data_IF_311923222465
#
_entry.id   IF_311923222465
#
_cell.length_a   1.000
_cell.length_b   1.000
_cell.length_c   1.000
_cell.angle_alpha   90.00
_cell.angle_beta   90.00
_cell.angle_gamma   90.00
#
_symmetry.space_group_name_H-M   'P 1'
#
loop_
_entity.id
_entity.type
_entity.pdbx_description
1 polymer ?
#
# COMPACT_ATOMS: atom_id res chain seq x y z
N UNK A 1 2.86 -17.97 70.64
CA UNK A 1 4.65 -18.08 70.95
C UNK A 1 5.17 -17.45 69.50
N UNK A 2 5.53 -16.34 69.62
CA UNK A 2 6.21 -15.33 70.55
C UNK A 2 7.98 -16.05 70.00
N UNK A 3 8.63 -14.98 69.59
CA UNK A 3 9.18 -13.52 70.18
C UNK A 3 9.63 -12.96 69.19
N UNK A 4 9.60 -11.30 70.16
CA UNK A 4 9.73 -10.22 69.27
C UNK A 4 11.04 -9.83 69.73
N UNK A 5 11.91 -9.04 68.66
CA UNK A 5 12.89 -8.15 69.57
C UNK A 5 13.74 -7.33 68.36
N UNK A 6 13.79 -5.70 67.87
CA UNK A 6 14.46 -4.79 68.55
C UNK A 6 15.23 -4.58 69.30
N UNK A 7 16.22 -3.51 69.18
CA UNK A 7 16.78 -2.68 68.55
C UNK A 7 18.15 -2.62 67.69
N UNK A 8 18.68 -1.01 67.67
CA UNK A 8 17.97 0.47 67.03
C UNK A 8 18.66 0.42 65.45
N UNK A 9 18.43 1.52 65.31
CA UNK A 9 19.35 3.38 64.29
C UNK A 9 20.69 2.95 63.83
N UNK A 10 20.68 3.16 62.66
CA UNK A 10 21.92 4.19 62.55
C UNK A 10 22.02 3.83 60.67
N UNK A 11 22.44 5.27 59.59
CA UNK A 11 22.62 5.78 58.92
C UNK A 11 23.65 6.19 58.39
N UNK A 12 24.34 6.28 56.90
CA UNK A 12 24.76 6.88 55.95
C UNK A 12 26.15 6.86 56.05
N UNK A 13 27.02 7.80 54.78
CA UNK A 13 28.19 7.67 53.99
C UNK A 13 27.70 6.35 53.15
N UNK A 14 28.22 6.81 52.19
CA UNK A 14 28.41 7.82 51.17
C UNK A 14 28.87 7.25 49.44
N UNK A 15 28.81 8.40 48.53
CA UNK A 15 28.32 9.00 48.30
C UNK A 15 28.68 9.21 46.58
N UNK A 16 27.43 9.93 45.82
CA UNK A 16 27.34 11.09 45.20
C UNK A 16 26.03 11.63 44.89
N UNK A 17 25.54 12.94 45.36
CA UNK A 17 24.84 14.03 44.71
C UNK A 17 24.17 13.63 43.98
N UNK A 18 22.22 14.29 44.00
CA UNK A 18 21.48 15.11 43.10
C UNK A 18 21.85 16.84 43.38
N UNK A 19 21.35 17.35 42.29
CA UNK A 19 21.50 18.73 42.67
C UNK A 19 19.97 18.86 41.54
N UNK A 20 18.55 19.31 42.25
CA UNK A 20 17.97 20.16 41.67
C UNK A 20 17.98 21.62 41.61
N UNK A 21 17.30 21.73 40.34
CA UNK A 21 17.20 23.84 39.76
C UNK A 21 17.72 25.23 39.54
N UNK A 22 17.83 25.50 38.61
CA UNK A 22 18.42 27.14 37.86
C UNK A 22 17.40 27.75 37.62
N UNK A 23 17.68 28.66 37.72
CA UNK A 23 16.75 29.85 36.96
C UNK A 23 16.88 30.69 36.23
N UNK A 24 16.63 31.26 34.78
CA UNK A 24 16.88 31.50 33.79
C UNK A 24 17.78 32.79 33.82
N UNK A 25 18.48 32.93 32.94
CA UNK A 25 18.85 34.36 31.90
C UNK A 25 19.96 33.98 31.71
N UNK A 26 20.18 34.89 30.27
CA UNK A 26 21.39 35.56 29.42
C UNK A 26 21.68 34.31 28.79
N UNK A 27 22.24 34.22 27.24
CA UNK A 27 21.80 35.68 26.41
C UNK A 27 21.42 34.76 24.91
N UNK A 28 20.20 35.17 24.48
CA UNK A 28 19.88 35.44 23.07
C UNK A 28 20.29 36.91 22.50
N UNK A 29 20.49 36.35 20.84
CA UNK A 29 20.97 37.02 19.98
C UNK A 29 20.21 38.78 20.32
N UNK A 30 20.39 39.49 20.18
CA UNK A 30 19.47 41.18 20.07
C UNK A 30 19.13 41.38 19.28
N UNK A 31 19.67 40.58 18.10
CA UNK A 31 19.02 40.87 16.59
C UNK A 31 17.42 40.48 16.40
N UNK A 32 17.23 39.22 17.01
CA UNK A 32 16.12 38.38 16.70
C UNK A 32 14.91 39.40 17.50
N UNK A 33 14.94 39.68 18.57
CA UNK A 33 13.96 40.43 19.60
C UNK A 33 12.98 41.48 19.20
N UNK A 34 13.41 42.02 18.49
CA UNK A 34 12.49 43.43 18.02
C UNK A 34 11.31 43.42 16.98
N UNK A 35 11.27 42.43 16.56
CA UNK A 35 9.78 42.54 15.96
C UNK A 35 8.69 42.07 15.87
N UNK A 36 8.16 40.94 17.03
CA UNK A 36 7.39 40.41 17.48
C UNK A 36 5.96 41.22 18.05
N UNK A 37 6.34 42.40 19.04
CA UNK A 37 5.47 43.25 19.43
C UNK A 37 5.02 44.63 18.35
N UNK A 38 5.37 44.25 17.31
CA UNK A 38 4.62 44.95 16.27
C UNK A 38 4.09 44.31 15.26
N UNK A 39 3.38 43.71 15.69
CA UNK A 39 2.34 42.45 14.49
C UNK A 39 1.02 43.29 15.21
N UNK A 40 0.66 44.30 14.60
CA UNK A 40 -1.13 44.19 14.34
C UNK A 40 -1.64 43.06 13.66
N UNK A 41 -2.61 42.32 14.78
CA UNK A 41 -3.50 41.53 14.35
C UNK A 41 -4.42 41.97 12.75
N UNK A 42 -4.50 42.43 11.88
CA UNK A 42 -5.14 42.49 10.82
C UNK A 42 -5.86 41.53 10.16
N UNK A 43 -6.48 41.87 9.92
CA UNK A 43 -7.75 41.10 9.45
C UNK A 43 -8.40 40.08 8.02
N UNK A 44 -6.91 40.25 7.29
CA UNK A 44 -6.73 39.25 5.86
C UNK A 44 -5.66 38.50 6.21
N UNK A 45 -5.16 37.68 6.18
CA UNK A 45 -4.56 36.48 6.04
C UNK A 45 -4.77 35.54 5.12
N UNK A 46 -5.59 35.90 3.72
CA UNK A 46 -5.97 34.67 2.71
C UNK A 46 -4.85 33.89 2.46
N UNK A 47 -5.55 32.41 3.07
CA UNK A 47 -4.45 31.46 2.85
C UNK A 47 -4.50 31.24 1.42
N UNK A 48 -3.32 31.15 1.03
CA UNK A 48 -2.83 31.03 -0.29
C UNK A 48 -3.03 29.76 -1.66
N UNK A 49 -3.94 28.77 -1.10
CA UNK A 49 -4.41 27.20 -1.32
C UNK A 49 -6.35 27.07 -1.78
N UNK A 50 -6.33 28.24 -0.98
CA UNK A 50 -8.35 27.92 -0.59
C UNK A 50 -8.78 29.13 -1.98
N UNK A 51 -7.84 29.80 -2.70
CA UNK A 51 -8.39 30.76 -4.12
C UNK A 51 -8.52 29.99 -5.07
N UNK A 52 -7.73 28.89 -5.31
CA UNK A 52 -7.67 27.92 -6.05
C UNK A 52 -9.47 26.68 -6.44
N UNK A 53 -10.19 26.73 -5.09
CA UNK A 53 -10.80 25.78 -4.99
C UNK A 53 -11.99 26.47 -5.67
N UNK A 54 -12.31 26.47 -7.18
CA UNK A 54 -13.65 27.17 -7.93
C UNK A 54 -14.92 26.71 -7.53
N UNK A 55 -15.04 25.87 -6.20
CA UNK A 55 -16.40 24.96 -5.79
C UNK A 55 -16.83 26.09 -5.28
N UNK A 56 -18.21 26.56 -4.99
CA UNK A 56 -18.63 27.18 -3.76
C UNK A 56 -18.46 26.48 -2.60
N UNK A 57 -18.24 25.40 -2.24
CA UNK A 57 -18.27 24.61 -1.03
C UNK A 57 -16.36 23.90 -1.24
N UNK A 58 -15.76 24.33 0.28
CA UNK A 58 -14.64 23.18 0.21
C UNK A 58 -14.69 21.91 0.16
N UNK A 59 -15.66 21.17 1.48
CA UNK A 59 -16.55 20.03 1.85
C UNK A 59 -17.59 20.14 1.96
N UNK A 60 -18.50 19.10 1.80
CA UNK A 60 -19.71 18.67 2.21
C UNK A 60 -19.71 17.46 3.44
N UNK A 61 -20.63 18.47 4.49
CA UNK A 61 -20.31 17.11 5.26
C UNK A 61 -21.40 15.61 5.03
N UNK A 62 -21.67 14.48 5.63
CA UNK A 62 -22.69 13.66 5.36
C UNK A 62 -22.24 12.64 6.86
N UNK A 63 -23.69 12.93 7.55
CA UNK A 63 -23.43 12.58 8.90
C UNK A 63 -24.97 12.36 9.17
N UNK A 64 -25.45 11.38 10.02
CA UNK A 64 -26.65 11.12 11.07
C UNK A 64 -27.25 12.42 11.32
N UNK A 65 -28.66 12.59 11.49
CA UNK A 65 -28.68 13.82 12.45
C UNK A 65 -29.16 13.20 14.05
N UNK A 66 -28.54 12.20 14.55
CA UNK A 66 -27.69 12.02 15.76
C UNK A 66 -26.53 12.28 16.13
N UNK A 67 -25.87 12.56 15.39
CA UNK A 67 -24.16 13.29 15.26
C UNK A 67 -24.46 14.81 15.28
N UNK A 68 -25.44 14.86 15.42
CA UNK A 68 -25.77 16.82 14.65
C UNK A 68 -24.87 17.78 15.81
N UNK A 69 -24.75 17.49 17.20
CA UNK A 69 -23.69 18.69 18.06
C UNK A 69 -22.69 18.36 17.75
N UNK A 70 -21.83 16.74 17.81
CA UNK A 70 -20.76 16.87 17.20
C UNK A 70 -20.18 17.75 15.65
N UNK A 71 -21.24 17.16 14.76
CA UNK A 71 -21.03 18.21 13.31
C UNK A 71 -20.98 19.60 13.42
N UNK A 72 -22.10 20.05 14.46
CA UNK A 72 -22.26 21.44 14.45
C UNK A 72 -21.20 22.32 15.03
N UNK A 73 -20.43 21.55 16.21
CA UNK A 73 -18.73 21.56 16.62
C UNK A 73 -17.87 21.88 15.38
N UNK A 74 -17.53 20.68 14.75
CA UNK A 74 -16.60 20.06 13.59
C UNK A 74 -16.58 20.90 12.33
N UNK A 75 -18.18 21.99 12.44
CA UNK A 75 -18.14 22.76 10.90
C UNK A 75 -17.94 24.14 11.45
N UNK A 76 -18.29 24.80 13.13
CA UNK A 76 -17.60 25.61 13.61
C UNK A 76 -15.76 25.78 13.33
N UNK A 77 -15.68 24.70 13.92
CA UNK A 77 -14.33 24.25 13.77
C UNK A 77 -13.06 24.90 12.35
N UNK A 78 -13.74 23.85 11.55
CA UNK A 78 -13.58 24.17 10.31
C UNK A 78 -13.57 25.79 9.32
N UNK A 79 -15.21 26.22 9.66
CA UNK A 79 -15.51 27.65 9.42
C UNK A 79 -14.60 28.66 9.97
N UNK A 80 -13.91 28.32 11.06
CA UNK A 80 -13.42 29.35 11.71
C UNK A 80 -11.70 29.14 11.24
N UNK A 81 -11.55 28.31 10.59
CA UNK A 81 -10.12 27.71 9.55
C UNK A 81 -10.54 28.45 8.24
N UNK A 82 -11.40 29.01 8.15
CA UNK A 82 -11.46 30.00 7.10
C UNK A 82 -11.86 28.83 5.80
N UNK A 83 -12.65 27.68 6.38
CA UNK A 83 -13.58 26.90 5.43
C UNK A 83 -14.88 27.16 4.64
N UNK A 84 -15.54 26.95 3.62
CA UNK A 84 -16.48 27.23 3.25
C UNK A 84 -17.04 25.41 3.07
N UNK A 85 -17.77 25.35 4.45
CA UNK A 85 -18.35 24.15 4.88
C UNK A 85 -20.08 23.74 4.42
N UNK A 86 -19.97 22.96 3.34
CA UNK A 86 -21.71 22.62 3.50
C UNK A 86 -22.91 21.88 4.50
N UNK A 87 -23.25 22.28 5.01
CA UNK A 87 -24.06 21.64 5.98
C UNK A 87 -25.78 21.75 5.57
N UNK A 88 -25.91 20.34 5.12
CA UNK A 88 -27.66 20.33 4.55
C UNK A 88 -28.39 20.96 5.35
N UNK A 89 -28.62 20.84 6.82
CA UNK A 89 -29.96 21.44 7.96
C UNK A 89 -29.46 23.09 7.72
N UNK A 90 -28.92 23.70 6.90
CA UNK A 90 -28.55 24.97 6.54
C UNK A 90 -28.57 25.33 5.40
N UNK A 91 -28.17 24.22 4.30
CA UNK A 91 -27.53 24.97 3.22
C UNK A 91 -28.27 24.24 1.79
N UNK A 92 -28.96 23.71 2.30
CA UNK A 92 -30.42 22.92 1.19
C UNK A 92 -31.24 24.02 1.04
N UNK A 93 -31.69 24.10 -0.41
CA UNK A 93 -32.41 24.89 -1.41
C UNK A 93 -34.08 24.55 -1.10
N UNK A 94 -34.76 25.26 -0.50
CA UNK A 94 -36.09 25.07 -0.02
C UNK A 94 -36.61 24.80 -1.77
N UNK A 95 -38.03 24.02 -1.44
CA UNK A 95 -38.18 23.42 -2.53
C UNK A 95 -38.37 23.05 -3.69
N UNK A 96 -36.46 22.45 -3.38
CA UNK A 96 -36.05 21.53 -4.06
C UNK A 96 -36.45 19.90 -3.34
N UNK A 97 -36.24 18.95 -4.05
CA UNK A 97 -36.43 17.38 -3.48
C UNK A 97 -35.11 17.06 -2.52
N UNK A 98 -35.15 16.73 -2.14
CA UNK A 98 -33.86 15.81 -1.09
C UNK A 98 -32.78 15.15 -2.07
N UNK A 99 -33.00 14.44 -2.98
CA UNK A 99 -32.23 14.17 -3.77
C UNK A 99 -31.44 15.04 -4.90
N UNK A 100 -32.48 15.94 -5.41
CA UNK A 100 -32.20 16.92 -5.94
C UNK A 100 -31.13 17.88 -5.33
N UNK A 101 -31.26 17.89 -4.21
CA UNK A 101 -30.35 19.16 -3.01
C UNK A 101 -29.44 18.29 -3.18
N UNK A 102 -29.04 17.12 -2.30
CA UNK A 102 -27.90 15.96 -1.88
C UNK A 102 -27.22 16.00 -3.73
N UNK A 103 -27.42 15.45 -5.16
CA UNK A 103 -26.92 15.28 -5.90
C UNK A 103 -26.13 16.82 -6.22
N UNK A 104 -26.88 18.53 -6.37
CA UNK A 104 -26.60 19.43 -6.48
C UNK A 104 -25.19 19.90 -5.62
N UNK A 105 -25.01 19.72 -4.41
CA UNK A 105 -24.60 19.87 -3.09
C UNK A 105 -23.13 19.05 -3.09
N UNK A 106 -23.45 17.84 -3.99
CA UNK A 106 -21.92 17.10 -3.85
C UNK A 106 -21.10 18.04 -5.02
N UNK A 107 -22.33 18.46 -5.78
CA UNK A 107 -20.98 19.04 -6.97
C UNK A 107 -21.21 20.30 -6.89
N UNK A 108 -21.64 21.12 -5.67
CA UNK A 108 -21.20 22.22 -5.64
C UNK A 108 -20.04 22.31 -4.43
N UNK A 109 -19.40 20.64 -4.45
CA UNK A 109 -17.92 20.66 -3.21
C UNK A 109 -17.33 20.00 -4.11
N UNK A 110 -15.92 20.44 -3.29
CA UNK A 110 -14.66 19.75 -3.53
C UNK A 110 -14.05 18.68 -2.94
N UNK A 111 -14.92 18.39 -1.66
CA UNK A 111 -14.23 16.96 -1.25
C UNK A 111 -16.05 16.95 -0.63
N UNK A 112 -15.88 15.71 -0.06
CA UNK A 112 -16.63 15.22 1.40
C UNK A 112 -15.94 15.14 2.40
N UNK A 113 -16.61 15.05 3.77
CA UNK A 113 -16.37 14.51 4.95
C UNK A 113 -17.70 13.64 5.62
N UNK A 114 -17.04 12.24 5.52
CA UNK A 114 -18.28 11.60 5.73
C UNK A 114 -17.63 10.75 7.10
N UNK A 115 -18.92 11.06 8.37
CA UNK A 115 -19.02 10.64 9.27
C UNK A 115 -19.48 9.51 9.60
N UNK A 116 -18.47 8.43 9.80
CA UNK A 116 -19.10 6.97 10.12
C UNK A 116 -19.37 6.54 11.42
N UNK A 117 -20.77 7.05 12.15
CA UNK A 117 -20.89 6.91 13.37
C UNK A 117 -22.40 5.43 12.90
N UNK A 118 -22.78 5.05 14.56
CA UNK A 118 -23.54 3.75 14.31
C UNK A 118 -25.01 4.72 13.51
N UNK A 119 -25.65 6.09 14.39
CA UNK A 119 -26.41 6.41 13.30
C UNK A 119 -26.51 6.61 11.60
N UNK A 120 -24.84 7.00 11.37
CA UNK A 120 -24.61 6.69 9.92
C UNK A 120 -24.97 5.08 9.09
N UNK A 121 -24.74 4.25 10.50
CA UNK A 121 -24.92 2.98 9.53
C UNK A 121 -26.28 2.50 9.57
N UNK A 122 -27.11 3.30 10.52
CA UNK A 122 -28.77 2.81 10.27
C UNK A 122 -29.27 4.28 9.89
N UNK A 123 -28.92 5.21 9.59
CA UNK A 123 -29.84 5.99 8.36
C UNK A 123 -29.98 5.16 7.04
N UNK A 124 -30.93 5.77 6.91
CA UNK A 124 -31.11 4.90 4.77
C UNK A 124 -30.77 6.16 4.10
N UNK A 125 -30.81 7.61 4.73
CA UNK A 125 -30.65 8.50 3.53
C UNK A 125 -29.15 9.00 3.82
N UNK A 126 -28.62 9.00 4.91
CA UNK A 126 -27.27 9.71 4.73
C UNK A 126 -25.90 8.32 4.29
N UNK A 127 -26.67 6.94 4.42
CA UNK A 127 -25.69 5.78 3.62
C UNK A 127 -26.11 5.80 1.95
N UNK A 128 -27.35 6.69 1.38
CA UNK A 128 -27.51 6.90 0.29
C UNK A 128 -26.29 8.25 -0.64
N UNK A 129 -25.94 8.89 0.47
CA UNK A 129 -25.57 10.46 0.56
C UNK A 129 -24.12 9.86 0.74
N UNK A 130 -23.38 8.79 1.55
CA UNK A 130 -22.33 8.33 1.52
C UNK A 130 -21.61 7.35 0.33
N UNK A 131 -23.21 6.67 -0.41
CA UNK A 131 -23.01 5.68 -1.55
C UNK A 131 -22.59 6.50 -2.64
N UNK A 132 -23.44 7.75 -2.96
CA UNK A 132 -23.05 8.61 -4.07
C UNK A 132 -21.88 9.65 -4.00
N UNK A 133 -20.81 9.57 -2.96
CA UNK A 133 -19.55 10.29 -2.84
C UNK A 133 -18.67 9.01 -2.78
N UNK A 134 -18.96 7.85 -2.58
CA UNK A 134 -18.49 6.92 -2.91
C UNK A 134 -18.14 6.42 -4.79
N UNK A 135 -19.61 6.22 -5.36
CA UNK A 135 -19.61 6.51 -6.55
C UNK A 135 -18.60 7.79 -7.30
N UNK A 136 -18.72 9.24 -6.82
CA UNK A 136 -18.00 10.44 -7.01
C UNK A 136 -16.71 10.31 -7.05
N UNK A 137 -16.16 9.36 -6.20
CA UNK A 137 -14.75 9.20 -5.65
C UNK A 137 -13.74 8.01 -6.37
N UNK A 138 -14.70 7.05 -7.38
CA UNK A 138 -14.32 6.10 -8.26
C UNK A 138 -13.89 7.29 -9.55
N UNK A 139 -14.95 8.01 -9.81
CA UNK A 139 -15.50 8.59 -11.27
C UNK A 139 -14.55 9.52 -11.94
N UNK A 140 -13.65 10.25 -10.19
CA UNK A 140 -13.34 11.60 -10.29
C UNK A 140 -11.83 10.93 -9.25
N UNK A 141 -11.60 9.93 -9.15
CA UNK A 141 -10.00 9.44 -8.75
C UNK A 141 -9.95 9.22 -7.00
N UNK A 142 -9.28 8.68 -6.53
CA UNK A 142 -9.17 8.62 -4.94
C UNK A 142 -9.13 9.68 -4.48
N UNK A 143 -9.17 10.11 -3.23
CA UNK A 143 -9.41 11.33 -2.22
C UNK A 143 -10.44 12.14 -2.48
N UNK A 144 -11.76 12.00 -3.05
CA UNK A 144 -12.61 12.94 -2.97
C UNK A 144 -13.57 12.93 -1.56
N UNK A 145 -13.58 11.32 -0.80
CA UNK A 145 -14.13 11.67 0.74
C UNK A 145 -12.60 11.36 1.35
N UNK A 146 -13.15 11.94 2.87
CA UNK A 146 -12.50 12.10 3.56
C UNK A 146 -13.38 11.41 5.13
N UNK A 147 -13.00 10.42 5.75
CA UNK A 147 -13.82 9.63 6.48
C UNK A 147 -13.54 10.31 8.05
N UNK A 148 -14.36 10.31 8.51
CA UNK A 148 -14.06 10.65 10.56
C UNK A 148 -14.96 9.32 11.28
N UNK A 149 -14.64 8.35 11.37
CA UNK A 149 -14.44 7.12 12.42
C UNK A 149 -14.89 7.98 13.88
N UNK A 150 -16.45 8.08 14.13
CA UNK A 150 -16.99 8.37 15.21
C UNK A 150 -17.68 7.37 16.06
N UNK A 151 -17.37 6.70 17.30
CA UNK A 151 -17.40 5.88 17.86
C UNK A 151 -18.29 4.69 17.61
N UNK A 152 -17.91 4.35 16.41
CA UNK A 152 -17.78 2.69 15.97
C UNK A 152 -16.65 2.29 16.19
N UNK A 153 -16.51 0.70 16.27
CA UNK A 153 -15.15 0.11 16.59
C UNK A 153 -14.76 -0.54 15.02
N UNK A 154 -15.84 -0.70 14.29
CA UNK A 154 -15.64 -1.28 12.54
C UNK A 154 -16.33 0.22 11.69
N UNK A 155 -15.64 0.08 10.42
CA UNK A 155 -16.14 1.40 9.24
C UNK A 155 -16.19 0.10 8.36
N UNK A 156 -17.98 0.45 7.67
CA UNK A 156 -18.25 -0.50 6.57
C UNK A 156 -17.04 -1.19 5.18
N UNK A 157 -17.26 -2.28 4.95
CA UNK A 157 -16.13 -2.67 4.13
C UNK A 157 -16.07 -2.03 2.64
N UNK A 158 -17.18 -1.65 2.10
CA UNK A 158 -16.97 -0.35 1.40
C UNK A 158 -16.95 1.11 1.45
N UNK A 159 -15.94 1.43 2.90
CA UNK A 159 -15.61 2.92 3.01
C UNK A 159 -13.81 2.04 3.48
N UNK A 160 -13.55 1.20 3.50
CA UNK A 160 -12.34 1.40 4.25
C UNK A 160 -11.56 0.94 3.38
N UNK A 161 -11.23 1.28 2.38
CA UNK A 161 -10.06 1.47 1.03
C UNK A 161 -9.88 3.23 0.81
N UNK A 162 -10.71 3.72 1.92
CA UNK A 162 -10.94 5.21 1.98
C UNK A 162 -9.61 5.61 3.59
N UNK A 163 -9.08 7.52 3.14
CA UNK A 163 -8.48 7.66 4.06
C UNK A 163 -9.27 7.92 5.49
N UNK A 164 -8.89 8.03 6.47
CA UNK A 164 -9.61 8.52 7.67
C UNK A 164 -8.79 8.87 8.95
N UNK A 165 -9.50 9.88 9.65
CA UNK A 165 -9.65 10.03 11.18
C UNK A 165 -10.15 9.83 12.18
N UNK A 166 -9.42 9.15 13.58
CA UNK A 166 -10.40 9.20 14.36
C UNK A 166 -10.87 10.06 15.12
N UNK A 167 -12.57 10.00 15.61
CA UNK A 167 -13.03 11.86 16.19
C UNK A 167 -12.61 11.70 17.58
N UNK A 168 -11.49 10.87 18.14
CA UNK A 168 -10.59 10.54 19.59
C UNK A 168 -9.01 11.39 19.17
N UNK A 169 -9.17 11.91 17.87
CA UNK A 169 -7.24 12.21 17.59
C UNK A 169 -7.37 13.43 17.85
N UNK A 170 -6.62 14.33 18.46
CA UNK A 170 -6.98 15.50 19.33
C UNK A 170 -6.18 16.77 18.17
N UNK A 171 -5.10 16.03 16.81
CA UNK A 171 -5.15 16.76 15.63
C UNK A 171 -6.32 16.43 14.42
N UNK A 172 -7.63 16.17 14.99
CA UNK A 172 -8.36 15.43 13.82
C UNK A 172 -8.76 16.88 13.15
N UNK A 173 -8.88 18.43 14.02
CA UNK A 173 -9.60 19.18 12.70
C UNK A 173 -8.37 19.70 11.87
N UNK A 174 -7.68 19.91 12.27
CA UNK A 174 -6.19 20.57 11.61
C UNK A 174 -5.97 19.52 10.33
N UNK A 175 -5.55 17.60 10.71
CA UNK A 175 -5.85 16.95 9.53
C UNK A 175 -6.86 16.90 8.96
N UNK A 176 -8.22 17.06 8.75
CA UNK A 176 -9.34 17.53 8.05
C UNK A 176 -8.83 18.59 7.02
N UNK A 177 -8.44 19.48 7.94
CA UNK A 177 -8.50 21.27 7.26
C UNK A 177 -7.05 20.66 6.23
N UNK A 178 -6.05 20.47 6.38
CA UNK A 178 -5.46 19.68 5.79
C UNK A 178 -5.50 18.68 4.49
N UNK A 179 -6.21 17.57 4.67
CA UNK A 179 -6.62 17.27 3.94
C UNK A 179 -7.43 17.79 2.78
N UNK A 180 -8.82 18.44 3.05
CA UNK A 180 -9.38 19.91 2.46
C UNK A 180 -9.11 20.47 1.51
N UNK A 181 -7.75 20.87 1.58
CA UNK A 181 -7.10 22.24 0.76
C UNK A 181 -6.06 21.19 0.07
N UNK A 182 -5.86 19.59 0.25
CA UNK A 182 -4.59 19.67 -0.51
C UNK A 182 -3.39 19.10 -0.28
N UNK A 183 -3.24 20.27 1.21
CA UNK A 183 -1.71 19.77 1.68
C UNK A 183 -1.46 18.36 2.56
N UNK A 184 -1.65 17.40 1.97
CA UNK A 184 -0.83 15.90 2.59
C UNK A 184 -2.10 15.12 2.54
N UNK A 185 -1.96 14.07 2.59
CA UNK A 185 -3.03 12.83 2.99
C UNK A 185 -3.49 12.41 4.36
N UNK A 186 -4.82 12.09 4.29
CA UNK A 186 -5.06 11.62 5.72
C UNK A 186 -4.50 10.67 6.35
N UNK A 187 -3.42 10.88 7.74
CA UNK A 187 -2.67 9.57 7.88
C UNK A 187 -2.61 8.17 8.63
N UNK A 188 -4.47 7.43 8.15
CA UNK A 188 -4.64 6.78 8.63
C UNK A 188 -5.57 6.28 7.75
N UNK A 189 -5.19 4.77 6.93
CA UNK A 189 -6.26 3.64 6.56
C UNK A 189 -6.22 2.76 7.31
N UNK A 190 -7.47 2.16 6.78
CA UNK A 190 -7.94 0.89 7.88
C UNK A 190 -7.04 -0.03 8.29
N UNK A 191 -6.16 -0.04 9.33
CA UNK A 191 -5.53 -1.15 9.29
C UNK A 191 -6.58 -2.66 10.08
N UNK A 192 -6.31 -3.39 8.95
CA UNK A 192 -6.52 -4.67 8.86
C UNK A 192 -6.99 -5.15 7.47
N UNK A 193 -5.95 -6.41 7.77
CA UNK A 193 -6.15 -7.21 6.21
C UNK A 193 -5.70 -6.76 4.71
N UNK A 194 -4.50 -5.79 4.79
CA UNK A 194 -3.84 -6.18 3.47
C UNK A 194 -3.15 -6.61 3.64
N UNK A 195 -3.45 -7.73 3.16
CA UNK A 195 -2.59 -9.48 2.68
C UNK A 195 -1.80 -9.19 1.65
N UNK A 196 -2.20 -8.60 0.79
CA UNK A 196 -1.77 -8.68 -0.26
C UNK A 196 -0.28 -7.65 -0.23
N UNK A 197 -0.25 -6.65 0.53
CA UNK A 197 1.03 -5.77 1.01
C UNK A 197 1.95 -7.07 1.45
N UNK A 198 1.75 -7.33 2.62
CA UNK A 198 1.96 -8.33 3.36
C UNK A 198 2.50 -9.65 2.55
N UNK A 199 1.83 -10.02 1.66
CA UNK A 199 2.47 -11.24 0.74
C UNK A 199 3.57 -10.59 -0.26
N UNK A 200 3.40 -8.89 -1.06
CA UNK A 200 4.45 -8.95 -1.99
C UNK A 200 5.82 -8.54 -0.89
N UNK A 201 5.62 -8.48 0.68
CA UNK A 201 6.77 -8.03 1.16
C UNK A 201 7.38 -9.39 1.40
N UNK A 202 6.63 -10.43 1.85
CA UNK A 202 7.00 -11.57 2.17
C UNK A 202 7.51 -12.21 1.09
N UNK A 203 7.03 -12.52 -0.41
CA UNK A 203 7.90 -12.77 -1.66
C UNK A 203 8.96 -12.17 -1.84
N UNK A 204 9.46 -11.17 -2.11
CA UNK A 204 10.64 -10.02 -1.66
C UNK A 204 11.22 -10.93 -0.82
N UNK A 205 11.46 -11.10 0.65
CA UNK A 205 12.50 -10.97 1.53
C UNK A 205 12.83 -12.49 1.92
N UNK A 206 11.93 -13.33 1.47
CA UNK A 206 11.49 -14.93 1.41
C UNK A 206 12.27 -15.49 0.33
N UNK A 207 11.61 -14.93 -0.53
CA UNK A 207 12.15 -15.48 -1.81
C UNK A 207 12.89 -15.16 -3.12
N UNK A 208 12.45 -14.18 -3.33
CA UNK A 208 13.49 -12.79 -4.66
C UNK A 208 14.56 -12.67 -4.14
N UNK A 209 14.48 -11.82 -3.00
CA UNK A 209 16.14 -11.28 -2.37
C UNK A 209 16.50 -12.65 -2.02
N UNK A 210 16.50 -13.82 -1.91
CA UNK A 210 17.16 -15.03 -1.76
C UNK A 210 17.98 -15.58 -3.33
N UNK A 211 17.23 -15.53 -4.11
CA UNK A 211 17.59 -16.10 -5.38
C UNK A 211 17.89 -15.09 -6.52
N UNK A 212 17.95 -13.99 -6.16
CA UNK A 212 18.24 -12.43 -6.85
C UNK A 212 19.04 -11.43 -5.69
N UNK A 213 20.01 -11.68 -5.03
CA UNK A 213 20.48 -10.51 -3.77
C UNK A 213 20.32 -9.11 -4.28
N UNK A 214 19.72 -8.27 -3.61
CA UNK A 214 19.45 -6.67 -3.57
C UNK A 214 20.92 -6.28 -3.13
N UNK A 215 21.91 -6.57 -2.90
CA UNK A 215 23.09 -5.93 -2.07
C UNK A 215 24.30 -7.68 -2.43
N UNK A 216 25.34 -6.78 -3.06
CA UNK A 216 26.26 -7.21 -3.19
C UNK A 216 27.04 -8.22 -2.54
N UNK A 217 27.86 -9.36 -2.49
CA UNK A 217 28.15 -10.95 -2.00
C UNK A 217 29.44 -9.92 -1.38
N UNK A 218 29.13 -9.72 0.26
CA UNK A 218 30.34 -9.66 1.13
C UNK A 218 30.60 -11.00 1.35
N UNK A 219 32.04 -11.21 2.40
CA UNK A 219 32.66 -12.11 2.88
C UNK A 219 31.76 -12.64 3.86
N UNK A 220 30.94 -11.90 4.68
CA UNK A 220 29.71 -12.68 5.24
C UNK A 220 28.53 -13.29 4.68
N UNK A 221 28.50 -12.82 3.23
CA UNK A 221 27.44 -13.16 2.66
C UNK A 221 27.38 -14.98 2.15
N UNK A 222 26.44 -16.09 2.06
CA UNK A 222 26.26 -17.36 2.07
C UNK A 222 27.14 -17.27 0.07
N UNK A 223 28.08 -18.06 0.30
CA UNK A 223 28.78 -18.51 -1.31
C UNK A 223 27.68 -19.43 -2.28
N UNK A 224 26.58 -19.41 -2.27
CA UNK A 224 26.23 -19.68 -3.30
C UNK A 224 25.71 -18.89 -4.53
N UNK A 225 25.45 -19.04 -5.76
CA UNK A 225 25.23 -18.29 -7.09
C UNK A 225 23.86 -17.83 -7.03
N UNK A 226 23.66 -16.79 -7.48
CA UNK A 226 22.55 -16.44 -7.78
C UNK A 226 21.90 -16.58 -8.90
N UNK A 227 20.68 -16.24 -8.94
CA UNK A 227 19.82 -16.95 -10.64
C UNK A 227 20.42 -16.15 -11.59
N UNK A 228 20.94 -15.27 -11.50
CA UNK A 228 22.20 -14.32 -13.24
C UNK A 228 23.41 -15.42 -13.17
N UNK A 229 23.88 -15.83 -12.55
CA UNK A 229 24.92 -16.76 -12.25
C UNK A 229 24.67 -18.05 -12.67
N UNK A 230 23.38 -18.46 -12.32
CA UNK A 230 22.71 -20.24 -12.47
C UNK A 230 22.57 -20.12 -13.91
N UNK A 231 21.67 -19.37 -14.49
CA UNK A 231 21.38 -19.01 -16.02
C UNK A 231 22.38 -19.03 -16.51
N UNK A 232 23.29 -18.33 -16.93
CA UNK A 232 24.77 -18.23 -17.25
C UNK A 232 25.45 -19.43 -17.41
N UNK A 233 25.69 -19.92 -15.84
CA UNK A 233 26.62 -21.45 -15.91
C UNK A 233 25.15 -22.55 -16.96
N UNK A 234 23.78 -22.33 -17.40
CA UNK A 234 23.16 -22.99 -18.31
C UNK A 234 22.98 -22.44 -19.73
N UNK A 235 23.53 -21.43 -19.94
CA UNK A 235 23.50 -21.04 -20.93
C UNK A 235 24.72 -21.81 -21.90
N UNK A 236 25.89 -21.42 -21.06
CA UNK A 236 27.11 -21.81 -21.11
C UNK A 236 27.09 -23.50 -21.55
N UNK A 237 26.04 -24.14 -21.01
CA UNK A 237 26.43 -25.54 -21.71
C UNK A 237 26.63 -26.13 -22.93
N UNK A 238 27.32 -27.00 -23.67
CA UNK A 238 27.46 -27.03 -25.21
C UNK A 238 25.84 -27.56 -26.08
N UNK A 239 25.50 -28.47 -24.75
CA UNK A 239 23.62 -29.22 -25.35
C UNK A 239 23.12 -27.82 -25.67
N UNK A 240 23.44 -26.48 -24.86
CA UNK A 240 22.15 -25.67 -24.94
C UNK A 240 22.75 -24.72 -25.63
N UNK A 241 23.54 -24.61 -26.64
CA UNK A 241 24.40 -23.44 -27.45
C UNK A 241 23.46 -23.13 -28.57
N UNK A 242 22.17 -23.77 -28.79
CA UNK A 242 21.08 -23.56 -30.02
C UNK A 242 19.64 -22.82 -29.45
N UNK A 243 19.79 -22.95 -28.39
CA UNK A 243 18.80 -22.97 -27.45
C UNK A 243 18.31 -21.39 -27.26
N UNK A 244 17.01 -20.73 -27.79
CA UNK A 244 16.83 -19.08 -27.64
C UNK A 244 16.26 -19.54 -25.77
N UNK A 245 16.76 -18.18 -25.12
CA UNK A 245 17.01 -18.19 -23.66
C UNK A 245 16.92 -17.38 -23.06
N UNK A 246 15.85 -15.98 -22.74
CA UNK A 246 16.52 -14.92 -21.83
C UNK A 246 17.46 -15.01 -20.87
N UNK A 247 17.29 -13.73 -20.36
CA UNK A 247 18.25 -13.68 -18.76
C UNK A 247 17.30 -13.86 -17.70
N UNK A 248 15.87 -13.42 -18.11
CA UNK A 248 14.94 -12.79 -16.81
C UNK A 248 14.17 -14.47 -16.56
N UNK A 249 14.01 -14.23 -14.96
CA UNK A 249 12.36 -15.04 -14.45
C UNK A 249 11.04 -14.63 -14.83
N UNK A 250 10.57 -14.88 -15.24
CA UNK A 250 8.90 -14.66 -15.38
C UNK A 250 7.49 -15.13 -14.34
N UNK A 251 7.44 -14.25 -13.76
CA UNK A 251 6.72 -14.50 -12.17
C UNK A 251 5.15 -13.90 -13.21
N UNK A 252 4.68 -14.89 -13.34
CA UNK A 252 3.37 -15.59 -13.71
C UNK A 252 1.97 -14.83 -12.55
N UNK A 253 1.59 -13.27 -12.59
CA UNK A 253 0.43 -13.11 -11.96
C UNK A 253 -0.59 -13.35 -12.55
N UNK A 254 -1.73 -14.54 -12.13
CA UNK A 254 -2.97 -13.98 -12.47
C UNK A 254 -3.74 -13.07 -11.71
N UNK A 255 -4.80 -12.47 -12.77
CA UNK A 255 -5.17 -11.40 -12.12
C UNK A 255 -6.43 -11.49 -10.85
N UNK A 256 -7.42 -12.91 -11.24
CA UNK A 256 -8.10 -13.71 -10.24
C UNK A 256 -6.75 -14.19 -8.88
N UNK A 257 -6.17 -13.92 -9.04
CA UNK A 257 -4.80 -15.00 -8.00
C UNK A 257 -4.86 -16.93 -8.29
N UNK A 258 -5.52 -17.37 -8.87
CA UNK A 258 -5.51 -18.41 -9.15
C UNK A 258 -4.30 -19.11 -10.41
N UNK A 259 -3.81 -19.35 -9.46
CA UNK A 259 -2.62 -20.45 -9.72
C UNK A 259 -2.80 -21.99 -9.82
N UNK A 260 -2.26 -22.16 -11.56
CA UNK A 260 -2.82 -23.67 -11.96
C UNK A 260 -1.58 -24.19 -11.23
N UNK A 261 -1.77 -25.81 -10.92
CA UNK A 261 -1.13 -27.19 -9.96
C UNK A 261 0.04 -27.04 -11.16
N UNK A 262 0.16 -26.87 -12.70
CA UNK A 262 1.07 -27.33 -13.04
C UNK A 262 1.02 -26.45 -14.78
N UNK A 263 1.91 -26.04 -15.03
CA UNK A 263 2.10 -25.65 -16.70
C UNK A 263 2.10 -26.21 -17.45
N UNK A 264 2.47 -27.39 -17.19
CA UNK A 264 2.29 -28.85 -18.84
C UNK A 264 1.08 -28.96 -18.02
N UNK A 265 -0.42 -28.70 -17.61
CA UNK A 265 -1.16 -29.41 -17.29
C UNK A 265 -2.21 -28.16 -18.71
N UNK A 266 -1.95 -27.26 -18.78
CA UNK A 266 -2.68 -26.51 -19.98
C UNK A 266 -2.64 -26.53 -21.37
N UNK A 267 -1.53 -26.83 -21.85
CA UNK A 267 -1.05 -26.87 -23.26
C UNK A 267 0.25 -28.32 -23.40
N UNK A 268 0.24 -28.74 -24.19
CA UNK A 268 1.13 -29.67 -24.83
C UNK A 268 2.79 -29.45 -24.89
N UNK A 269 2.19 -28.14 -25.88
CA UNK A 269 3.98 -27.24 -26.24
C UNK A 269 5.09 -27.11 -25.21
N UNK A 270 4.50 -26.78 -23.76
CA UNK A 270 5.44 -26.32 -23.10
C UNK A 270 5.82 -27.77 -22.04
N UNK A 271 6.72 -27.80 -21.76
CA UNK A 271 7.64 -29.06 -20.95
C UNK A 271 8.76 -28.88 -20.09
N UNK A 272 8.34 -29.18 -18.77
CA UNK A 272 9.41 -29.11 -17.65
C UNK A 272 10.64 -29.71 -18.14
N UNK A 273 11.75 -29.19 -17.77
CA UNK A 273 12.99 -29.41 -18.07
C UNK A 273 13.91 -30.83 -16.96
N UNK A 274 13.50 -32.26 -16.83
CA UNK A 274 13.67 -32.83 -15.76
C UNK A 274 15.24 -33.02 -15.67
N UNK A 275 16.21 -32.50 -16.25
CA UNK A 275 17.49 -32.60 -15.94
C UNK A 275 18.06 -31.51 -15.43
N UNK A 276 17.80 -30.16 -15.89
CA UNK A 276 18.05 -28.69 -15.08
C UNK A 276 16.89 -28.17 -14.79
N UNK A 277 16.90 -28.49 -12.87
CA UNK A 277 16.34 -27.65 -12.38
C UNK A 277 17.78 -26.49 -11.45
N UNK A 278 16.82 -25.15 -11.47
CA UNK A 278 18.49 -24.19 -11.00
C UNK A 278 17.67 -24.11 -9.35
N UNK A 279 19.27 -24.98 -8.41
CA UNK A 279 18.95 -24.85 -7.23
C UNK A 279 20.05 -24.44 -6.53
N UNK A 280 19.54 -23.80 -5.25
CA UNK A 280 20.16 -23.42 -4.07
C UNK A 280 19.65 -23.91 -3.13
N UNK A 281 20.36 -23.99 -1.95
CA UNK A 281 20.12 -24.76 -0.65
C UNK A 281 20.75 -23.64 0.35
N UNK A 282 19.93 -22.86 1.24
CA UNK A 282 20.35 -21.82 2.31
C UNK A 282 19.55 -22.23 3.52
N UNK A 283 20.48 -22.22 4.21
CA UNK A 283 20.56 -22.89 6.13
C UNK A 283 18.88 -21.25 6.43
N UNK A 284 18.02 -22.11 6.39
CA UNK A 284 17.14 -21.00 7.25
C UNK A 284 16.44 -21.65 8.37
N UNK A 285 16.64 -20.87 9.51
CA UNK A 285 16.40 -21.48 11.42
C UNK A 285 16.73 -22.88 11.34
N UNK A 286 18.10 -23.10 11.48
CA UNK A 286 18.69 -24.48 11.13
C UNK A 286 18.26 -25.81 10.52
N UNK A 287 17.54 -25.38 9.27
CA UNK A 287 17.36 -26.37 8.29
C UNK A 287 17.68 -25.57 6.77
N UNK A 288 18.54 -26.39 6.04
CA UNK A 288 18.30 -26.06 4.90
C UNK A 288 17.48 -26.18 4.18
N UNK A 289 17.14 -25.34 3.38
CA UNK A 289 15.95 -24.89 2.30
C UNK A 289 16.23 -24.82 1.03
N UNK A 290 15.93 -26.10 -0.08
CA UNK A 290 16.09 -25.75 -1.22
C UNK A 290 15.05 -24.67 -1.85
N UNK A 291 16.15 -23.76 -2.50
CA UNK A 291 15.09 -23.03 -3.44
C UNK A 291 15.27 -23.31 -5.44
N UNK A 292 14.49 -23.80 -5.42
CA UNK A 292 14.48 -24.30 -7.08
C UNK A 292 13.79 -23.67 -8.00
N UNK A 293 14.41 -22.95 -9.41
CA UNK A 293 13.41 -22.16 -10.07
C UNK A 293 13.29 -23.64 -11.90
N UNK A 294 12.65 -23.37 -11.72
CA UNK A 294 12.11 -24.53 -13.13
C UNK A 294 12.24 -23.63 -14.52
N UNK A 295 13.05 -24.66 -15.35
CA UNK A 295 12.98 -24.56 -16.79
C UNK A 295 12.53 -25.15 -17.44
N UNK A 296 11.21 -24.12 -18.31
CA UNK A 296 10.52 -24.73 -19.14
C UNK A 296 11.11 -24.71 -20.46
N UNK A 297 10.80 -25.91 -21.07
CA UNK A 297 11.19 -25.64 -22.91
C UNK A 297 9.49 -25.75 -23.81
N UNK A 298 9.39 -24.97 -24.56
CA UNK A 298 8.72 -24.74 -25.58
C UNK A 298 9.66 -24.52 -27.62
N UNK A 299 8.54 -25.34 -27.74
CA UNK A 299 8.82 -25.69 -29.32
C UNK A 299 7.98 -25.04 -30.34
N UNK A 300 8.42 -23.89 -31.47
CA UNK A 300 7.62 -23.32 -32.20
C UNK A 300 8.59 -23.00 -33.62
N UNK A 301 7.47 -23.15 -34.78
CA UNK A 301 8.42 -22.91 -35.83
C UNK A 301 10.20 -23.47 -36.34
N UNK A 302 10.23 -24.64 -35.46
CA UNK A 302 11.77 -25.34 -35.68
C UNK A 302 12.68 -24.82 -34.19
N UNK A 303 12.27 -23.49 -34.08
CA UNK A 303 13.28 -23.54 -32.93
C UNK A 303 12.63 -23.77 -31.51
N UNK A 304 14.24 -23.69 -30.40
CA UNK A 304 13.73 -24.65 -29.32
C UNK A 304 13.61 -22.95 -28.18
N UNK A 305 13.03 -23.10 -27.76
CA UNK A 305 12.74 -21.71 -26.54
C UNK A 305 12.89 -22.77 -25.04
N UNK A 306 13.90 -21.79 -23.99
CA UNK A 306 13.59 -22.40 -22.77
C UNK A 306 13.22 -20.42 -22.09
N UNK A 307 12.70 -20.64 -20.94
CA UNK A 307 13.01 -19.73 -19.98
C UNK A 307 12.42 -20.31 -17.94
N UNK A 308 12.79 -19.48 -17.55
CA UNK A 308 12.13 -19.68 -16.06
C UNK A 308 10.77 -19.10 -15.78
N UNK A 309 10.13 -19.57 -15.38
CA UNK A 309 8.41 -19.24 -15.53
C UNK A 309 7.84 -20.11 -14.00
N UNK A 310 7.15 -19.10 -13.27
CA UNK A 310 6.69 -19.25 -12.04
C UNK A 310 5.68 -18.44 -12.27
N UNK A 311 4.34 -19.33 -11.08
CA UNK A 311 3.30 -18.64 -10.51
C UNK A 311 3.47 -17.88 -9.37
N UNK A 312 3.34 -16.91 -8.84
CA UNK A 312 3.23 -16.23 -7.91
C UNK A 312 2.30 -16.90 -6.74
N UNK A 313 2.90 -17.81 -6.38
CA UNK A 313 1.88 -18.83 -5.64
C UNK A 313 1.92 -18.18 -4.32
N UNK A 314 2.01 -17.03 -3.60
CA UNK A 314 1.91 -16.37 -2.64
C UNK A 314 0.64 -16.04 -2.63
N UNK A 315 -0.07 -15.41 -3.96
CA UNK A 315 -1.63 -15.35 -4.24
C UNK A 315 -2.22 -16.86 -3.44
N UNK A 316 -2.31 -17.74 -4.11
CA UNK A 316 -2.97 -18.94 -3.78
C UNK A 316 -3.66 -19.14 -2.60
N UNK A 317 -3.22 -18.99 -1.16
CA UNK A 317 -4.27 -18.54 0.08
C UNK A 317 -5.36 -17.37 -0.25
N UNK A 318 -5.34 -16.57 -1.10
CA UNK A 318 -6.28 -15.78 -1.26
C UNK A 318 -7.68 -16.51 -1.38
N UNK A 319 -7.21 -17.39 -2.97
CA UNK A 319 -7.96 -18.32 -3.18
C UNK A 319 -9.01 -19.22 -1.81
N UNK A 320 -7.74 -19.71 -1.30
CA UNK A 320 -8.50 -20.28 0.04
C UNK A 320 -9.23 -19.77 0.88
N UNK A 321 -8.55 -18.51 1.08
CA UNK A 321 -9.31 -17.46 1.98
C UNK A 321 -11.31 -17.23 1.55
N UNK A 322 -11.09 -16.99 0.37
CA UNK A 322 -12.00 -16.81 -0.03
C UNK A 322 -13.26 -18.03 0.04
N UNK A 323 -12.83 -19.03 -0.49
CA UNK A 323 -13.60 -20.66 -0.22
C UNK A 323 -13.87 -20.57 1.63
N UNK A 324 -13.31 -19.70 2.96
CA UNK A 324 -13.76 -19.98 4.06
C UNK A 324 -14.10 -18.73 4.70
N UNK A 325 -15.50 -19.01 4.83
CA UNK A 325 -16.39 -17.97 5.39
C UNK A 325 -15.64 -17.50 6.66
N UNK A 326 -14.86 -18.30 7.68
CA UNK A 326 -14.39 -17.65 8.64
C UNK A 326 -13.04 -16.66 8.05
N UNK A 327 -12.92 -16.50 7.24
CA UNK A 327 -11.48 -15.54 6.54
C UNK A 327 -12.18 -14.30 6.37
N UNK A 328 -13.15 -14.14 6.15
CA UNK A 328 -14.14 -12.62 5.35
C UNK A 328 -13.63 -12.32 4.70
N UNK A 329 -13.45 -12.51 3.37
CA UNK A 329 -12.53 -12.27 1.45
C UNK A 329 -13.66 -12.64 0.83
N UNK A 330 -14.16 -12.12 0.34
CA UNK A 330 -15.27 -11.36 -1.11
C UNK A 330 -14.12 -12.36 -2.13
N UNK A 331 -15.10 -12.45 -3.50
CA UNK A 331 -14.28 -12.89 -4.69
C UNK A 331 -13.69 -10.97 -5.16
N UNK A 332 -14.62 -9.87 -5.30
CA UNK A 332 -14.47 -8.77 -5.37
C UNK A 332 -12.69 -8.17 -4.46
N UNK A 333 -13.01 -8.25 -3.32
CA UNK A 333 -11.36 -8.57 -2.06
C UNK A 333 -10.36 -9.01 -2.16
N UNK A 334 -10.60 -10.31 -3.09
CA UNK A 334 -9.65 -11.73 -3.55
C UNK A 334 -9.14 -10.73 -4.30
N UNK A 335 -9.37 -10.04 -5.49
CA UNK A 335 -9.39 -9.32 -6.97
C UNK A 335 -8.20 -8.02 -6.65
N UNK A 336 -8.94 -7.02 -5.14
CA UNK A 336 -8.31 -5.76 -4.65
C UNK A 336 -6.91 -6.34 -4.05
N UNK A 337 -6.79 -7.42 -3.32
CA UNK A 337 -5.47 -8.00 -2.53
C UNK A 337 -4.89 -8.45 -3.93
N UNK A 338 -4.91 -9.12 -4.54
CA UNK A 338 -4.25 -9.38 -5.87
C UNK A 338 -4.09 -8.09 -6.45
N UNK A 339 -4.38 -7.82 -7.00
CA UNK A 339 -3.86 -5.59 -7.36
C UNK A 339 -2.98 -5.18 -6.35
N UNK A 340 -3.32 -5.15 -5.16
CA UNK A 340 -2.42 -4.84 -4.09
C UNK A 340 -1.24 -5.37 -4.07
N UNK A 341 -1.11 -6.68 -4.15
CA UNK A 341 0.23 -7.49 -4.34
C UNK A 341 1.16 -7.17 -5.30
N UNK A 342 0.42 -6.85 -6.47
CA UNK A 342 0.98 -6.10 -8.10
C UNK A 342 2.17 -4.73 -7.98
N UNK A 343 0.94 -3.52 -7.29
CA UNK A 343 1.34 -2.99 -7.16
C UNK A 343 2.14 -3.01 -6.16
N UNK A 344 2.37 -3.11 -4.81
CA UNK A 344 3.11 -2.86 -3.76
C UNK A 344 4.61 -3.86 -4.59
N UNK A 345 4.98 -4.95 -5.30
CA UNK A 345 5.96 -5.67 -5.00
C UNK A 345 6.55 -5.11 -6.28
N UNK A 346 5.90 -4.79 -7.49
CA UNK A 346 6.69 -3.62 -8.40
C UNK A 346 6.69 -2.25 -7.70
N UNK A 347 6.47 -1.61 -6.71
CA UNK A 347 7.57 -0.38 -6.17
C UNK A 347 8.72 -1.20 -5.63
N UNK A 348 8.42 -2.36 -4.59
CA UNK A 348 9.65 -3.05 -3.86
C UNK A 348 11.05 -3.16 -5.05
N UNK A 349 10.42 -3.80 -6.37
CA UNK A 349 11.24 -4.12 -7.06
C UNK A 349 11.93 -3.22 -8.07
N UNK A 350 11.64 -2.07 -8.03
CA UNK A 350 12.00 -0.78 -8.42
C UNK A 350 12.89 0.19 -7.19
N UNK A 351 12.63 0.27 -5.85
CA UNK A 351 12.61 0.68 -5.05
C UNK A 351 14.23 0.02 -4.79
N UNK A 352 15.07 -1.17 -5.03
CA UNK A 352 15.59 -2.18 -4.97
C UNK A 352 16.51 -2.36 -6.05
N UNK A 353 16.05 -1.55 -6.70
CA UNK A 353 16.96 -1.53 -8.42
C UNK A 353 18.53 -1.07 -8.32
N UNK A 354 18.28 0.38 -7.23
CA UNK A 354 18.97 1.42 -7.05
C UNK A 354 20.62 0.88 -7.31
N UNK A 355 20.70 1.04 -8.29
CA UNK A 355 21.88 0.70 -8.73
C UNK A 355 22.55 0.27 -9.92
N UNK A 356 23.33 -1.04 -10.53
CA UNK A 356 22.99 -1.47 -11.91
C UNK A 356 22.24 -3.01 -11.57
N UNK A 357 21.01 -2.17 -12.26
CA UNK A 357 19.55 -2.69 -12.09
C UNK A 357 19.52 -4.21 -12.12
N UNK A 358 19.26 -4.94 -10.88
CA UNK A 358 19.92 -6.32 -10.90
C UNK A 358 18.43 -7.03 -11.00
N UNK A 359 17.31 -6.53 -10.23
CA UNK A 359 15.80 -6.95 -10.64
C UNK A 359 15.52 -6.58 -11.74
N UNK A 360 15.53 -5.43 -12.12
CA UNK A 360 14.48 -4.89 -13.97
C UNK A 360 15.37 -5.99 -14.51
N UNK A 361 16.71 -6.24 -14.89
CA UNK A 361 17.26 -7.19 -15.69
C UNK A 361 17.22 -8.04 -15.29
N UNK A 362 16.44 -9.05 -14.33
CA UNK A 362 16.32 -10.66 -13.62
C UNK A 362 14.90 -11.21 -13.66
N UNK A 363 13.71 -9.95 -13.50
CA UNK A 363 13.29 -10.09 -12.67
C UNK A 363 11.68 -9.27 -13.07
N UNK A 364 10.69 -10.06 -14.18
CA UNK A 364 9.61 -9.94 -14.82
C UNK A 364 8.26 -10.56 -14.25
N UNK A 365 8.01 -8.81 -14.20
CA UNK A 365 6.31 -9.38 -13.62
C UNK A 365 4.97 -9.24 -15.27
N UNK A 366 4.75 -10.94 -14.79
CA UNK A 366 3.60 -10.77 -16.63
C UNK A 366 2.22 -10.96 -15.95
N UNK A 367 1.65 -9.92 -15.81
CA UNK A 367 0.34 -10.51 -15.75
C UNK A 367 -0.44 -11.31 -16.56
N UNK A 368 -1.29 -12.09 -16.39
CA UNK A 368 -2.09 -13.13 -16.80
C UNK A 368 -3.64 -12.80 -16.28
N UNK A 369 -4.19 -12.81 -17.54
CA UNK A 369 -5.88 -12.64 -17.30
C UNK A 369 -6.59 -13.85 -17.36
N UNK A 370 -8.07 -13.84 -17.29
CA UNK A 370 -8.41 -15.29 -16.96
C UNK A 370 -8.58 -16.04 -18.62
N UNK A 371 -8.49 -15.25 -19.33
CA UNK A 371 -8.41 -15.87 -20.80
C UNK A 371 -7.64 -15.87 -21.59
N UNK A 372 -6.11 -15.79 -20.95
CA UNK A 372 -4.92 -15.66 -21.57
C UNK A 372 -4.46 -16.89 -21.53
N UNK A 373 -4.20 -17.40 -22.73
CA UNK A 373 -3.04 -18.61 -22.89
C UNK A 373 -2.06 -19.01 -22.15
N UNK A 374 -1.82 -19.49 -20.94
CA UNK A 374 -0.32 -19.04 -20.62
C UNK A 374 1.28 -19.47 -21.52
N UNK A 375 1.21 -20.47 -22.11
CA UNK A 375 1.96 -20.86 -23.07
C UNK A 375 2.36 -19.64 -24.18
N UNK A 376 1.19 -19.11 -24.78
CA UNK A 376 1.49 -18.21 -25.90
C UNK A 376 1.84 -16.92 -25.33
N UNK A 377 1.16 -16.64 -23.72
CA UNK A 377 2.09 -15.42 -23.26
C UNK A 377 3.39 -15.47 -22.74
N UNK A 378 3.25 -16.51 -22.61
CA UNK A 378 4.89 -16.55 -22.16
C UNK A 378 6.00 -16.89 -23.43
N UNK A 379 5.30 -17.42 -24.46
CA UNK A 379 5.99 -17.52 -26.02
C UNK A 379 6.35 -15.90 -26.74
N UNK A 380 4.98 -14.95 -26.17
CA UNK A 380 5.10 -13.92 -26.44
C UNK A 380 6.10 -12.61 -25.80
N UNK A 381 6.72 -13.01 -24.58
CA UNK A 381 7.22 -12.35 -23.94
C UNK A 381 9.10 -12.99 -23.86
N UNK A 382 9.07 -14.29 -23.87
CA UNK A 382 9.94 -14.87 -24.30
C UNK A 382 10.73 -13.74 -25.86
N UNK A 383 9.61 -14.02 -27.06
CA UNK A 383 10.37 -13.28 -28.15
C UNK A 383 10.78 -11.54 -27.84
N UNK A 384 9.75 -11.18 -27.13
CA UNK A 384 9.87 -9.94 -26.64
C UNK A 384 11.13 -9.68 -26.22
N UNK A 385 11.63 -10.13 -24.87
CA UNK A 385 12.48 -10.16 -24.56
C UNK A 385 14.44 -10.20 -24.98
N UNK A 386 13.85 -10.82 -25.98
CA UNK A 386 15.08 -11.86 -26.87
C UNK A 386 15.21 -10.97 -28.17
N UNK A 387 14.69 -9.71 -28.36
CA UNK A 387 14.17 -8.93 -29.47
C UNK A 387 14.45 -7.49 -28.58
N UNK A 388 14.63 -7.40 -27.54
CA UNK A 388 15.51 -6.85 -26.74
C UNK A 388 16.81 -6.50 -26.64
N UNK A 389 16.95 -7.56 -25.80
CA UNK A 389 18.45 -8.40 -25.63
C UNK A 389 19.40 -8.07 -27.35
N UNK A 390 18.78 -8.36 -28.34
CA UNK A 390 19.17 -8.36 -29.41
C UNK A 390 19.75 -6.51 -30.11
N UNK A 391 18.44 -5.64 -29.68
CA UNK A 391 18.42 -4.55 -30.16
C UNK A 391 20.22 -3.87 -28.83
N UNK A 392 19.99 -4.01 -27.61
CA UNK A 392 21.11 -3.48 -26.90
C UNK A 392 22.22 -4.58 -27.42
N UNK A 393 22.59 -5.67 -27.97
CA UNK A 393 24.07 -5.65 -28.38
C UNK A 393 24.47 -5.45 -29.87
N UNK A 394 23.77 -4.65 -30.27
CA UNK A 394 23.59 -3.61 -31.51
C UNK A 394 23.61 -2.04 -31.39
N UNK A 395 23.61 -1.75 -29.94
CA UNK A 395 23.76 -0.61 -30.29
C UNK A 395 25.48 -0.14 -28.86
N UNK A 396 25.98 -1.05 -28.45
CA UNK A 396 27.14 -1.25 -27.57
C UNK A 396 28.42 -1.62 -28.36
#
# INVERSE_FOLDING_TARGET
MATSTETDITEDTGTFVRVDSVQPNDTLDPKLTTSLDNLKIDKTDEIPCLEKLEKKFHAFVVHSSTDSDFVNNLIKDLENKGLKIMYADRDFTLGQTILGNISMKINESHKMILVCSKGLLESHWARYEAALGVQESIDKQKHFIHVIKHEVDEVPLNLRWLTYVDSKDDDMVDRLFKAIIGDGPLYKRLQRKDVGYGMAWSYFYSYLNVIVPSQPKTDDTPGYPDLGERIKAHKAKPENANILMPEQIFIMVPETGQCPNNISATDDRITADKKDVLTIEVNRAGSKRPYKNQIWTIKEDGKTYQALVEFATVLYPLVEMEKNPQAQLSAEERLCQVQMFYEELTQILAQFSSGPNVFERLVKLVVLRENDNVVDKVLSVIKYELEEEAKDMNLA
#
